data_IF_403432440087
#
_entry.id   IF_403432440087
#
_cell.length_a   1.000
_cell.length_b   1.000
_cell.length_c   1.000
_cell.angle_alpha   90.00
_cell.angle_beta   90.00
_cell.angle_gamma   90.00
#
_symmetry.space_group_name_H-M   'P 1'
#
loop_
_entity.id
_entity.type
_entity.pdbx_description
1 polymer ?
#
# COMPACT_ATOMS: atom_id res chain seq x y z
N UNK A 1 24.95 10.71 -23.55
CA UNK A 1 25.26 9.18 -23.04
C UNK A 1 24.87 8.99 -21.60
N UNK A 2 24.13 8.16 -20.73
CA UNK A 2 24.08 8.37 -19.31
C UNK A 2 25.22 7.69 -19.12
N UNK A 3 25.21 8.25 -17.24
CA UNK A 3 26.08 7.03 -17.01
C UNK A 3 25.57 6.72 -15.69
N UNK A 4 25.39 4.87 -15.70
CA UNK A 4 24.22 4.29 -14.82
C UNK A 4 24.87 3.49 -13.60
N UNK A 5 24.22 4.10 -12.99
CA UNK A 5 24.85 3.63 -11.58
C UNK A 5 23.89 2.68 -11.13
N UNK A 6 24.14 1.27 -10.81
CA UNK A 6 23.47 -0.03 -10.74
C UNK A 6 23.74 -0.03 -9.55
N UNK A 7 22.46 -0.37 -8.43
CA UNK A 7 22.75 -1.28 -7.40
C UNK A 7 21.87 -2.46 -7.21
N UNK A 8 22.79 -3.22 -6.14
CA UNK A 8 21.85 -4.26 -6.11
C UNK A 8 22.47 -5.06 -4.33
N UNK A 9 21.70 -5.02 -3.35
CA UNK A 9 21.96 -5.11 -2.49
C UNK A 9 22.85 -4.49 -1.76
N UNK A 10 23.90 -4.68 -1.13
CA UNK A 10 25.45 -3.59 -0.63
C UNK A 10 26.03 -3.55 -1.85
N UNK A 11 25.97 -3.91 -3.09
CA UNK A 11 27.17 -3.89 -4.38
C UNK A 11 26.74 -2.33 -5.16
N UNK A 12 27.42 -1.43 -4.99
CA UNK A 12 26.76 -0.42 -6.13
C UNK A 12 28.34 -0.72 -7.18
N UNK A 13 27.13 -0.63 -8.79
CA UNK A 13 28.48 0.09 -10.10
C UNK A 13 28.36 0.86 -10.44
N UNK A 14 29.27 1.52 -11.07
CA UNK A 14 28.74 2.52 -12.39
C UNK A 14 29.56 2.47 -13.38
N UNK A 15 28.75 2.60 -14.97
CA UNK A 15 28.79 1.58 -15.87
C UNK A 15 28.78 2.86 -17.04
N UNK A 16 29.12 2.77 -18.06
CA UNK A 16 28.98 3.24 -19.38
C UNK A 16 28.60 2.31 -20.07
N UNK A 17 27.32 1.69 -20.96
CA UNK A 17 27.07 1.18 -21.66
C UNK A 17 27.21 1.51 -22.92
N UNK A 18 27.70 0.87 -24.00
CA UNK A 18 27.74 0.94 -25.36
C UNK A 18 27.65 -0.20 -26.47
N UNK A 19 26.54 -0.29 -27.43
CA UNK A 19 25.85 0.87 -27.52
C UNK A 19 24.63 0.99 -26.48
N UNK A 20 23.75 1.64 -25.91
CA UNK A 20 22.81 2.02 -24.88
C UNK A 20 21.51 1.27 -25.70
N UNK A 21 21.87 -0.54 -25.15
CA UNK A 21 20.64 -1.67 -25.68
C UNK A 21 20.34 -2.20 -24.51
N UNK A 22 18.81 -2.34 -24.14
CA UNK A 22 18.59 -3.20 -23.26
C UNK A 22 19.19 -4.68 -23.28
N UNK A 23 19.73 -5.40 -24.28
CA UNK A 23 20.31 -6.48 -24.10
C UNK A 23 22.08 -6.05 -24.07
N UNK A 24 22.97 -4.91 -23.87
CA UNK A 24 23.95 -4.63 -23.09
C UNK A 24 23.62 -4.09 -22.22
N UNK A 25 22.53 -3.94 -21.52
CA UNK A 25 22.55 -3.63 -19.96
C UNK A 25 22.12 -4.54 -19.24
N UNK A 26 21.37 -5.85 -20.01
CA UNK A 26 20.78 -7.23 -19.56
C UNK A 26 22.54 -7.87 -19.28
N UNK A 27 23.17 -7.95 -20.13
CA UNK A 27 24.20 -8.52 -20.02
C UNK A 27 25.39 -8.42 -19.01
N UNK A 28 25.36 -7.00 -18.78
CA UNK A 28 26.41 -6.28 -18.06
C UNK A 28 25.74 -6.80 -16.86
N UNK A 29 24.50 -6.38 -16.11
CA UNK A 29 24.16 -6.82 -15.47
C UNK A 29 24.34 -8.20 -15.00
N UNK A 30 23.70 -9.24 -15.28
CA UNK A 30 24.16 -10.81 -15.34
C UNK A 30 25.43 -11.17 -14.72
N UNK A 31 26.51 -10.27 -15.88
CA UNK A 31 27.74 -10.72 -15.95
C UNK A 31 28.39 -10.00 -14.24
N UNK A 32 28.25 -9.14 -13.95
CA UNK A 32 28.69 -7.68 -13.46
C UNK A 32 28.23 -8.66 -11.41
N UNK A 33 27.50 -8.50 -11.92
CA UNK A 33 26.53 -9.06 -10.42
C UNK A 33 26.32 -10.39 -10.71
N UNK A 34 26.75 -11.29 -11.09
CA UNK A 34 26.28 -13.10 -11.47
C UNK A 34 25.18 -13.45 -10.95
N UNK A 35 24.00 -12.79 -11.35
CA UNK A 35 22.68 -13.03 -11.43
C UNK A 35 22.21 -13.09 -12.90
N UNK A 36 21.10 -13.95 -12.75
CA UNK A 36 19.98 -14.23 -13.96
C UNK A 36 18.74 -13.13 -13.57
N UNK A 37 18.85 -12.60 -15.12
CA UNK A 37 17.45 -11.44 -14.83
C UNK A 37 16.40 -12.27 -14.91
N UNK A 38 15.93 -13.48 -15.33
CA UNK A 38 15.18 -14.20 -15.17
C UNK A 38 14.54 -14.19 -13.74
N UNK A 39 15.35 -14.28 -13.10
CA UNK A 39 14.93 -14.15 -11.35
C UNK A 39 15.12 -12.82 -10.78
N UNK A 40 15.14 -11.54 -11.68
CA UNK A 40 15.03 -10.26 -11.09
C UNK A 40 14.91 -9.20 -11.94
N UNK A 41 14.35 -8.20 -11.30
CA UNK A 41 13.43 -7.18 -11.56
C UNK A 41 14.73 -5.74 -11.81
N UNK A 42 14.59 -5.09 -13.15
CA UNK A 42 15.46 -4.02 -12.54
C UNK A 42 14.56 -2.73 -12.94
N UNK A 43 14.65 -1.66 -11.48
CA UNK A 43 14.02 -0.97 -12.02
C UNK A 43 14.81 0.23 -11.33
N UNK A 44 14.26 1.59 -12.65
CA UNK A 44 14.96 2.67 -12.13
C UNK A 44 14.38 3.42 -11.02
N UNK A 45 15.30 4.15 -10.64
CA UNK A 45 15.35 5.03 -8.76
C UNK A 45 15.18 6.54 -9.18
N UNK A 46 16.30 6.42 -10.28
CA UNK A 46 16.50 8.06 -10.26
C UNK A 46 16.51 8.06 -12.24
N UNK A 47 15.93 8.93 -12.72
CA UNK A 47 15.36 10.02 -12.60
C UNK A 47 13.84 10.23 -11.99
N UNK A 48 13.22 9.23 -12.86
CA UNK A 48 11.93 8.36 -12.53
C UNK A 48 11.82 7.08 -11.91
N UNK A 49 10.91 6.91 -10.91
CA UNK A 49 10.52 5.38 -10.33
C UNK A 49 10.10 4.56 -11.73
N UNK A 50 10.61 3.88 -12.03
CA UNK A 50 9.61 2.70 -13.29
C UNK A 50 10.34 1.58 -13.24
N UNK A 51 9.61 0.70 -13.52
CA UNK A 51 10.18 -0.58 -14.03
C UNK A 51 10.92 -0.60 -15.60
N UNK A 52 12.23 -1.00 -15.93
CA UNK A 52 12.82 -1.26 -16.73
C UNK A 52 12.56 -3.37 -17.30
N UNK A 53 11.90 -2.90 -18.51
CA UNK A 53 11.86 -4.67 -18.86
C UNK A 53 12.22 -4.91 -20.05
N UNK A 54 11.74 -3.65 -20.78
CA UNK A 54 12.18 -3.33 -22.51
C UNK A 54 12.78 -2.42 -23.24
N UNK A 55 13.75 -2.53 -24.40
CA UNK A 55 13.94 -1.52 -24.86
C UNK A 55 13.70 -0.08 -25.53
N UNK A 56 12.20 -0.37 -25.27
CA UNK A 56 10.99 0.95 -25.05
C UNK A 56 11.85 1.81 -23.66
N UNK A 57 11.11 1.03 -22.42
CA UNK A 57 11.63 1.43 -21.05
C UNK A 57 12.78 2.26 -20.90
N UNK A 58 13.92 1.59 -21.56
CA UNK A 58 15.35 2.33 -21.66
C UNK A 58 15.61 3.71 -22.60
N UNK A 59 14.75 3.22 -23.58
CA UNK A 59 14.90 4.65 -24.50
C UNK A 59 14.23 5.60 -23.99
N UNK A 60 13.23 5.66 -22.77
CA UNK A 60 12.74 6.89 -22.39
C UNK A 60 13.62 7.47 -21.01
N UNK A 61 14.83 6.76 -20.94
CA UNK A 61 15.26 7.11 -20.15
C UNK A 61 16.29 7.73 -20.86
N UNK A 62 16.90 7.74 -22.32
CA UNK A 62 17.74 7.47 -22.69
C UNK A 62 18.44 9.64 -22.75
N UNK A 63 17.63 10.62 -22.45
CA UNK A 63 17.47 11.91 -22.19
C UNK A 63 18.45 12.40 -21.06
N UNK A 64 18.29 11.40 -20.62
CA UNK A 64 18.98 11.72 -18.99
C UNK A 64 20.79 11.20 -19.06
N UNK A 65 21.11 12.32 -17.95
CA UNK A 65 23.06 12.26 -17.63
C UNK A 65 23.28 11.06 -17.13
N UNK A 66 22.03 10.53 -16.23
CA UNK A 66 22.59 10.21 -14.79
C UNK A 66 21.60 9.23 -14.46
N UNK A 67 21.70 7.77 -14.55
CA UNK A 67 20.56 6.59 -14.57
C UNK A 67 20.81 5.86 -13.09
N UNK A 68 20.15 5.85 -12.39
CA UNK A 68 20.03 4.97 -10.95
C UNK A 68 19.11 3.66 -10.92
N UNK A 69 19.50 2.85 -11.23
CA UNK A 69 19.10 1.40 -11.50
C UNK A 69 19.47 0.69 -10.03
N UNK A 70 18.26 -0.10 -9.78
CA UNK A 70 18.03 -0.60 -8.40
C UNK A 70 17.27 -2.39 -9.25
N UNK A 71 18.39 -3.56 -8.81
CA UNK A 71 18.05 -4.88 -9.06
C UNK A 71 17.14 -5.02 -8.01
N UNK A 72 15.92 -5.77 -7.93
CA UNK A 72 15.11 -6.42 -7.00
C UNK A 72 15.15 -7.87 -7.21
N UNK A 73 14.82 -8.83 -6.55
CA UNK A 73 15.19 -9.75 -6.31
C UNK A 73 13.30 -10.23 -7.09
N UNK A 74 13.60 -11.57 -8.56
CA UNK A 74 12.36 -11.63 -8.62
C UNK A 74 11.36 -12.64 -7.35
N UNK A 75 11.16 -11.90 -6.29
CA UNK A 75 10.50 -13.28 -4.97
C UNK A 75 8.90 -12.90 -5.42
N UNK A 76 8.38 -13.85 -6.01
CA UNK A 76 7.70 -14.78 -5.66
C UNK A 76 7.92 -15.75 -5.39
N UNK A 77 8.45 -15.71 -3.38
CA UNK A 77 8.55 -16.91 -3.27
C UNK A 77 7.62 -18.19 -2.84
N UNK A 78 8.15 -19.21 -3.13
CA UNK A 78 6.98 -20.76 -3.20
C UNK A 78 5.96 -20.60 -2.42
N UNK A 79 6.18 -19.69 -0.88
CA UNK A 79 5.52 -19.43 0.04
C UNK A 79 4.79 -18.14 -0.13
N UNK A 80 5.20 -17.29 -1.12
CA UNK A 80 3.52 -15.91 -1.39
C UNK A 80 2.90 -16.69 -2.96
N UNK A 81 3.53 -17.89 -3.68
CA UNK A 81 2.68 -18.59 -4.63
C UNK A 81 1.64 -19.28 -3.81
N UNK A 82 2.67 -20.58 -2.90
CA UNK A 82 1.11 -20.96 -1.74
C UNK A 82 -0.09 -20.21 -1.35
N UNK A 83 0.62 -18.87 -0.57
CA UNK A 83 -0.48 -17.97 -0.28
C UNK A 83 -1.30 -18.32 -0.99
N UNK A 84 -1.30 -16.98 -2.10
CA UNK A 84 -2.22 -16.94 -2.87
C UNK A 84 -3.16 -18.07 -3.95
N UNK A 85 -2.65 -19.22 -4.25
CA UNK A 85 -3.23 -20.33 -3.95
C UNK A 85 -4.33 -20.81 -2.99
N UNK A 86 -3.50 -20.42 -2.10
CA UNK A 86 -4.81 -20.87 -0.94
C UNK A 86 -5.72 -19.90 -0.61
N UNK A 87 -5.38 -18.12 -0.96
CA UNK A 87 -6.41 -17.58 -0.85
C UNK A 87 -7.28 -17.28 -2.04
N UNK A 88 -6.98 -17.67 -2.97
CA UNK A 88 -7.81 -18.42 -4.17
C UNK A 88 -8.93 -19.60 -3.96
N UNK A 89 -8.56 -20.45 -3.15
CA UNK A 89 -9.69 -21.40 -3.21
C UNK A 89 -10.94 -20.83 -2.25
N UNK A 90 -11.92 -21.16 -2.59
CA UNK A 90 -13.56 -20.42 -2.34
C UNK A 90 -13.94 -20.79 -0.84
N UNK A 91 -13.65 -21.80 -0.34
CA UNK A 91 -13.42 -21.77 0.89
C UNK A 91 -12.65 -20.90 2.27
N UNK A 92 -11.19 -20.88 1.96
CA UNK A 92 -10.08 -20.13 2.21
C UNK A 92 -10.72 -18.51 2.12
N UNK A 93 -10.90 -18.43 1.00
CA UNK A 93 -11.89 -17.04 0.44
C UNK A 93 -12.99 -16.27 1.35
N UNK A 94 -13.45 -17.36 1.70
CA UNK A 94 -15.21 -17.42 2.45
C UNK A 94 -14.50 -16.68 4.08
N UNK A 95 -13.75 -17.93 4.23
CA UNK A 95 -12.73 -17.79 6.15
C UNK A 95 -12.40 -16.61 6.05
N UNK A 96 -11.64 -16.00 4.85
CA UNK A 96 -10.91 -14.98 5.33
C UNK A 96 -11.73 -13.73 5.40
N UNK A 97 -12.82 -13.55 4.78
CA UNK A 97 -13.75 -12.67 4.62
C UNK A 97 -14.41 -12.42 6.11
N UNK A 98 -15.54 -13.79 6.23
CA UNK A 98 -15.85 -13.81 7.84
C UNK A 98 -14.77 -13.25 8.19
N UNK A 99 -13.55 -13.72 8.55
CA UNK A 99 -12.42 -13.05 9.75
C UNK A 99 -12.01 -11.55 9.49
N UNK A 100 -12.19 -11.23 8.87
CA UNK A 100 -11.73 -9.56 8.49
C UNK A 100 -13.13 -8.86 9.00
N UNK A 101 -14.43 -9.35 8.64
CA UNK A 101 -15.92 -8.89 9.21
C UNK A 101 -15.61 -9.13 10.55
N UNK A 102 -15.42 -10.20 11.20
CA UNK A 102 -15.32 -10.23 12.72
C UNK A 102 -13.94 -9.14 13.63
N UNK A 103 -13.14 -9.29 13.03
CA UNK A 103 -11.89 -7.91 13.57
C UNK A 103 -12.83 -6.67 13.24
N UNK A 104 -13.41 -6.22 12.11
CA UNK A 104 -14.15 -4.95 12.02
C UNK A 104 -15.26 -5.06 12.90
N UNK A 105 -16.11 -5.79 13.17
CA UNK A 105 -17.24 -5.29 14.14
C UNK A 105 -16.63 -5.27 15.98
N UNK A 106 -15.59 -6.23 15.87
CA UNK A 106 -14.50 -6.11 17.39
C UNK A 106 -13.94 -4.75 17.16
N UNK A 107 -13.33 -4.11 16.64
CA UNK A 107 -12.74 -3.03 16.41
C UNK A 107 -13.11 -2.21 14.96
N UNK A 108 -14.10 -1.17 15.56
CA UNK A 108 -14.50 -0.83 14.32
C UNK A 108 -13.34 0.73 13.79
N UNK A 109 -12.17 1.15 14.71
CA UNK A 109 -11.16 2.31 13.83
C UNK A 109 -10.04 1.22 13.33
N UNK A 110 -9.64 0.23 13.63
CA UNK A 110 -8.62 -0.51 12.93
C UNK A 110 -8.71 -0.20 11.15
N UNK A 111 -7.83 0.29 10.95
CA UNK A 111 -7.20 0.79 9.28
C UNK A 111 -6.95 -0.46 8.83
N UNK A 112 -7.29 -0.52 7.55
CA UNK A 112 -6.62 -1.28 6.78
C UNK A 112 -4.95 -1.43 6.71
N UNK A 113 -4.38 -0.06 6.99
CA UNK A 113 -3.18 -0.76 6.87
C UNK A 113 -2.63 -1.19 8.38
N UNK A 114 -3.13 -1.26 9.50
CA UNK A 114 -3.02 -1.99 10.81
C UNK A 114 -3.46 -3.58 10.47
N UNK A 115 -4.46 -4.19 9.62
CA UNK A 115 -4.88 -5.30 9.61
C UNK A 115 -3.91 -5.96 8.43
N UNK A 116 -3.44 -4.90 7.16
CA UNK A 116 -2.77 -6.09 6.40
C UNK A 116 -1.00 -5.01 6.54
N UNK A 117 -0.31 -5.96 6.60
CA UNK A 117 1.38 -5.33 6.55
C UNK A 117 1.62 -4.84 5.91
N UNK A 118 2.21 -3.91 5.87
CA UNK A 118 3.00 -2.66 4.43
C UNK A 118 4.35 -3.58 4.17
N UNK A 119 4.88 -4.34 5.27
CA UNK A 119 6.00 -5.24 4.03
C UNK A 119 5.43 -6.41 3.31
N UNK A 120 4.10 -6.58 2.93
CA UNK A 120 4.09 -7.88 2.61
C UNK A 120 3.72 -7.31 0.66
N UNK A 121 4.22 -8.91 0.21
CA UNK A 121 4.14 -8.61 -1.34
C UNK A 121 3.12 -8.14 -2.02
N UNK A 122 3.10 -6.99 -3.08
CA UNK A 122 1.68 -6.48 -3.33
C UNK A 122 1.02 -7.43 -4.17
N UNK A 123 1.19 -8.41 -4.77
CA UNK A 123 0.27 -9.34 -4.76
C UNK A 123 -0.41 -9.97 -4.22
N UNK A 124 0.04 -10.55 -2.95
CA UNK A 124 -0.63 -11.07 -1.74
C UNK A 124 -1.48 -9.77 -1.44
N UNK A 125 -0.61 -8.91 -0.89
CA UNK A 125 -1.27 -7.67 -0.68
C UNK A 125 -2.77 -6.98 -1.38
N UNK A 126 -2.56 -7.17 -2.89
CA UNK A 126 -3.55 -6.45 -3.26
C UNK A 126 -5.12 -7.70 -3.29
N UNK A 127 -4.72 -9.63 -3.39
CA UNK A 127 -5.99 -9.85 -2.59
C UNK A 127 -6.35 -10.01 -1.07
N UNK A 128 -5.58 -9.64 -0.11
CA UNK A 128 -6.01 -9.24 0.86
C UNK A 128 -6.84 -7.85 1.33
N UNK A 129 -6.70 -7.04 0.30
CA UNK A 129 -7.34 -5.88 0.21
C UNK A 129 -8.71 -5.85 -0.58
N UNK A 130 -8.93 -7.02 -1.32
CA UNK A 130 -10.04 -7.14 -2.25
C UNK A 130 -10.90 -7.97 -1.38
N UNK A 131 -10.32 -9.14 -0.48
CA UNK A 131 -11.23 -9.67 0.58
C UNK A 131 -11.47 -8.63 1.77
N UNK A 132 -11.02 -8.06 1.98
CA UNK A 132 -11.29 -6.81 2.96
C UNK A 132 -12.02 -6.25 2.74
N UNK A 133 -12.18 -5.60 1.24
CA UNK A 133 -13.53 -4.99 0.65
C UNK A 133 -14.45 -5.49 0.37
N UNK A 134 -14.88 -6.81 -0.14
CA UNK A 134 -15.63 -7.85 0.31
C UNK A 134 -16.36 -7.68 1.08
N UNK A 135 -15.58 -8.16 2.45
CA UNK A 135 -15.63 -7.76 4.00
C UNK A 135 -16.29 -7.05 4.56
N UNK A 136 -15.78 -5.62 4.31
CA UNK A 136 -16.30 -4.20 4.55
C UNK A 136 -17.40 -4.58 4.23
N UNK A 137 -18.04 -5.02 2.72
CA UNK A 137 -19.42 -4.64 1.94
C UNK A 137 -20.61 -5.19 2.57
N UNK A 138 -20.01 -6.77 3.36
CA UNK A 138 -20.61 -7.34 3.98
C UNK A 138 -20.77 -7.15 5.21
N UNK A 139 -20.31 -6.44 6.25
CA UNK A 139 -20.01 -5.29 7.09
C UNK A 139 -20.94 -4.08 7.72
N UNK A 140 -20.51 -3.70 6.16
CA UNK A 140 -21.76 -2.07 5.90
C UNK A 140 -23.12 -2.56 6.24
N UNK A 141 -23.31 -2.30 7.24
CA UNK A 141 -24.34 -1.75 8.42
C UNK A 141 -25.18 -1.13 7.31
N UNK A 142 -26.26 -1.51 6.32
CA UNK A 142 -27.13 -1.11 5.66
C UNK A 142 -27.39 0.34 6.32
N UNK A 143 -27.22 0.77 7.71
CA UNK A 143 -28.20 1.64 8.87
C UNK A 143 -26.49 1.71 9.94
N UNK A 144 -25.54 1.88 9.76
CA UNK A 144 -24.66 2.42 10.58
C UNK A 144 -24.55 4.23 10.62
N UNK A 145 -25.29 4.97 11.72
CA UNK A 145 -25.15 6.07 12.10
C UNK A 145 -24.16 6.54 13.12
N UNK A 146 -23.05 7.82 12.91
CA UNK A 146 -22.41 8.36 13.74
C UNK A 146 -23.39 9.48 14.15
N UNK A 147 -23.41 9.34 15.96
CA UNK A 147 -23.76 10.59 16.16
C UNK A 147 -23.02 11.60 16.36
N UNK A 148 -23.23 12.63 15.67
CA UNK A 148 -21.86 14.01 15.66
C UNK A 148 -22.55 15.32 15.70
N UNK A 149 -22.09 16.02 16.66
CA UNK A 149 -22.55 17.42 17.03
C UNK A 149 -22.35 18.79 16.03
N UNK A 150 -22.84 19.05 14.99
CA UNK A 150 -22.57 19.56 14.11
C UNK A 150 -22.64 21.18 14.72
N UNK A 151 -22.21 22.38 14.09
CA UNK A 151 -22.63 23.71 14.03
C UNK A 151 -23.37 24.04 12.88
N UNK A 152 -24.86 24.10 13.20
CA UNK A 152 -25.97 24.93 12.09
C UNK A 152 -26.49 26.37 12.99
N UNK A 153 -25.91 27.01 12.37
CA UNK A 153 -26.64 28.79 12.86
C UNK A 153 -26.34 29.22 13.82
N UNK A 154 -24.98 29.14 14.23
CA UNK A 154 -24.23 29.70 15.66
C UNK A 154 -24.74 28.65 16.86
N UNK A 155 -25.57 27.34 16.70
CA UNK A 155 -26.10 26.34 17.60
C UNK A 155 -25.26 24.93 17.20
N UNK A 156 -24.98 24.30 18.39
CA UNK A 156 -25.12 23.00 18.42
C UNK A 156 -25.73 21.65 18.44
N UNK A 157 -25.99 20.83 17.17
CA UNK A 157 -27.07 20.08 16.95
C UNK A 157 -26.53 18.82 16.93
N UNK A 158 -27.06 17.82 17.50
CA UNK A 158 -26.60 16.50 17.60
C UNK A 158 -27.83 16.06 16.29
N UNK A 159 -26.42 15.43 15.42
CA UNK A 159 -27.45 14.24 13.57
C UNK A 159 -26.32 12.82 13.63
N UNK A 160 -27.74 12.14 13.58
CA UNK A 160 -27.31 10.76 13.09
C UNK A 160 -26.39 10.91 11.84
N UNK A 161 -25.15 10.67 11.70
CA UNK A 161 -24.60 10.71 9.83
C UNK A 161 -24.11 9.23 9.50
N UNK A 162 -23.91 8.92 8.55
CA UNK A 162 -23.65 7.48 7.55
C UNK A 162 -22.61 7.48 8.20
N UNK A 163 -21.63 6.41 8.65
CA UNK A 163 -20.32 6.21 8.98
C UNK A 163 -19.35 6.34 7.89
N UNK A 164 -19.67 6.13 6.78
CA UNK A 164 -19.45 6.22 5.71
C UNK A 164 -18.69 7.90 4.64
N UNK A 165 -19.32 8.63 5.57
CA UNK A 165 -19.79 10.12 5.11
C UNK A 165 -18.09 10.66 6.32
N UNK A 166 -17.38 11.07 5.87
CA UNK A 166 -16.52 11.92 6.08
C UNK A 166 -16.36 13.27 6.71
N UNK A 167 -16.14 13.24 8.54
CA UNK A 167 -17.06 14.49 8.74
C UNK A 167 -16.02 15.95 8.86
N UNK A 168 -16.72 16.66 8.28
CA UNK A 168 -15.90 17.99 8.17
C UNK A 168 -15.49 18.39 9.62
N UNK A 169 -14.57 18.59 9.82
CA UNK A 169 -14.27 18.81 11.80
C UNK A 169 -14.37 20.33 11.72
N UNK A 170 -14.00 21.10 10.22
CA UNK A 170 -14.06 23.01 10.45
C UNK A 170 -16.02 23.19 11.15
N UNK A 171 -16.66 22.34 11.17
CA UNK A 171 -18.12 22.31 11.31
C UNK A 171 -18.26 21.47 12.30
N UNK A 172 -17.74 21.30 12.96
CA UNK A 172 -17.78 20.05 14.17
C UNK A 172 -17.57 20.99 15.52
N UNK A 173 -18.77 21.06 16.62
CA UNK A 173 -18.64 21.38 17.89
C UNK A 173 -17.83 20.52 18.92
N UNK A 174 -16.44 20.90 19.23
CA UNK A 174 -15.44 20.05 19.52
C UNK A 174 -15.77 20.61 21.12
N UNK A 175 -16.26 21.24 22.01
CA UNK A 175 -16.87 21.75 23.20
C UNK A 175 -17.99 21.13 23.08
N UNK A 176 -18.99 21.10 22.69
CA UNK A 176 -20.20 19.91 22.62
C UNK A 176 -20.19 18.52 23.01
N UNK A 177 -19.15 18.44 22.12
CA UNK A 177 -18.69 16.73 22.04
C UNK A 177 -17.55 16.17 22.78
N UNK A 178 -17.10 17.05 23.60
CA UNK A 178 -16.05 16.84 24.99
C UNK A 178 -16.97 17.00 25.69
N UNK A 179 -17.89 17.21 26.04
CA UNK A 179 -19.07 17.45 27.28
C UNK A 179 -19.69 16.24 27.47
N UNK A 180 -20.13 15.90 25.80
CA UNK A 180 -21.19 14.77 25.76
C UNK A 180 -20.60 13.40 26.00
N UNK A 181 -19.47 12.95 25.54
CA UNK A 181 -18.30 11.94 26.29
C UNK A 181 -18.50 11.04 27.25
N UNK A 182 -18.70 9.81 27.71
CA UNK A 182 -18.54 9.45 29.21
C UNK A 182 -16.64 9.48 28.99
N UNK A 183 -17.21 9.69 30.58
CA UNK A 183 -16.07 10.32 31.70
C UNK A 183 -14.73 9.68 31.42
N UNK A 184 -14.51 8.32 31.23
CA UNK A 184 -13.29 7.65 31.11
C UNK A 184 -12.95 8.07 29.99
N UNK A 185 -13.51 8.15 28.59
CA UNK A 185 -12.98 9.16 27.21
C UNK A 185 -12.34 10.47 27.38
N UNK A 186 -13.30 11.16 28.42
CA UNK A 186 -12.63 12.65 28.41
C UNK A 186 -11.07 12.67 29.45
N UNK A 187 -11.26 11.72 30.69
CA UNK A 187 -10.05 11.48 31.36
C UNK A 187 -8.66 11.38 30.69
N UNK A 188 -9.09 10.12 29.65
CA UNK A 188 -7.74 9.89 28.61
C UNK A 188 -7.39 11.23 27.50
N UNK A 189 -8.24 11.66 27.06
CA UNK A 189 -8.14 12.81 26.15
C UNK A 189 -7.56 14.35 27.12
N UNK A 190 -7.55 14.27 28.25
CA UNK A 190 -6.91 15.85 29.21
C UNK A 190 -5.15 14.09 30.06
N UNK A 191 -5.22 13.48 29.91
CA UNK A 191 -3.77 13.15 30.19
C UNK A 191 -2.49 12.94 29.22
N UNK A 192 -2.62 14.25 28.59
CA UNK A 192 -1.62 15.18 27.40
C UNK A 192 -0.98 16.11 28.64
#
# INVERSE_FOLDING_TARGET
MPVIKIRFSTIVKKVKIEPFLWESLAKYIEEAFNISLSSHKLSCTKPISCAIKTQTDLDSLSEHKLLEIEILHNDESVYSQTIRELLDMPSNREYMIRKFADVMRQYPSTSLDALIPNNLELSIKGKLIDLYRDASARTERKNAFKLVYVKEEGKSVLKGVPTSQWINYSTTDFEALSRSLPPNVIEKLNMK
#
